data_IF_396932138856
#
_entry.id   IF_396932138856
#
_cell.length_a   1.000
_cell.length_b   1.000
_cell.length_c   1.000
_cell.angle_alpha   90.00
_cell.angle_beta   90.00
_cell.angle_gamma   90.00
#
_symmetry.space_group_name_H-M   'P 1'
#
loop_
_entity.id
_entity.type
_entity.pdbx_description
1 polymer ?
#
# COMPACT_ATOMS: atom_id res chain seq x y z
N UNK A 1 21.47 -2.93 11.04
CA UNK A 1 20.99 -1.22 11.11
C UNK A 1 20.47 -1.25 9.50
N UNK A 2 19.37 -1.34 8.70
CA UNK A 2 19.46 -1.34 7.44
C UNK A 2 19.73 0.26 7.02
N UNK A 3 20.47 0.41 6.10
CA UNK A 3 21.02 1.56 5.66
C UNK A 3 20.02 2.39 4.60
N UNK A 4 19.50 3.40 4.99
CA UNK A 4 18.49 4.16 4.62
C UNK A 4 19.03 4.98 3.18
N UNK A 5 18.55 5.06 2.18
CA UNK A 5 18.81 5.47 0.65
C UNK A 5 19.24 6.96 1.03
N UNK A 6 20.35 7.58 0.22
CA UNK A 6 20.69 8.79 0.39
C UNK A 6 21.01 9.48 -1.19
N UNK A 7 20.86 10.62 -1.41
CA UNK A 7 20.97 11.31 -2.30
C UNK A 7 19.23 11.84 -3.06
N UNK A 8 18.93 11.46 -4.26
CA UNK A 8 17.31 12.00 -4.53
C UNK A 8 16.79 10.82 -4.26
N UNK A 9 15.70 10.80 -3.90
CA UNK A 9 14.98 10.42 -3.26
C UNK A 9 13.15 10.33 -3.94
N UNK A 10 12.86 9.08 -4.29
CA UNK A 10 11.49 9.27 -5.30
C UNK A 10 10.85 9.13 -4.24
N UNK A 11 10.04 9.28 -3.68
CA UNK A 11 8.13 9.22 -3.12
C UNK A 11 7.38 8.95 -3.85
N UNK A 12 6.38 7.77 -3.83
CA UNK A 12 5.09 7.40 -4.41
C UNK A 12 4.24 7.45 -3.21
N UNK A 13 3.08 7.59 -3.16
CA UNK A 13 1.98 7.79 -1.87
C UNK A 13 0.46 7.04 -3.56
N UNK A 14 -0.36 6.39 -2.69
CA UNK A 14 -1.47 5.69 -3.12
C UNK A 14 -2.34 5.86 -1.73
N UNK A 15 -3.29 5.68 -2.39
CA UNK A 15 -5.22 5.79 -1.70
C UNK A 15 -5.58 4.71 -2.30
N UNK A 16 -6.64 3.83 -1.33
CA UNK A 16 -8.05 3.73 -2.30
C UNK A 16 -9.46 4.68 -2.09
N UNK A 17 -9.02 5.13 -3.55
CA UNK A 17 -10.46 5.69 -3.60
C UNK A 17 -11.61 5.28 -3.00
N UNK A 18 -12.39 6.45 -2.45
CA UNK A 18 -13.98 6.25 -1.79
C UNK A 18 -13.61 5.24 -0.80
N UNK A 19 -12.65 5.12 -0.14
CA UNK A 19 -12.10 4.12 0.76
C UNK A 19 -13.32 3.80 2.16
N UNK A 20 -13.32 5.06 2.48
CA UNK A 20 -14.80 5.60 3.60
C UNK A 20 -16.04 4.78 3.08
N UNK A 21 -16.77 5.05 1.65
CA UNK A 21 -18.03 4.56 1.37
C UNK A 21 -17.97 2.58 1.47
N UNK A 22 -16.33 2.32 0.81
CA UNK A 22 -16.23 1.35 0.76
C UNK A 22 -16.18 0.73 2.00
N UNK A 23 -15.68 0.79 3.50
CA UNK A 23 -15.55 0.56 4.42
C UNK A 23 -17.31 0.35 4.80
N UNK A 24 -18.01 1.38 4.71
CA UNK A 24 -19.31 1.40 5.11
C UNK A 24 -19.96 0.12 4.49
N UNK A 25 -20.15 -0.02 3.16
CA UNK A 25 -20.56 -0.97 2.21
C UNK A 25 -20.04 -2.50 2.52
N UNK A 26 -18.90 -2.40 2.28
CA UNK A 26 -18.29 -4.30 3.20
C UNK A 26 -18.28 -4.30 4.94
N UNK A 27 -18.22 -3.39 5.72
CA UNK A 27 -18.37 -3.55 7.02
C UNK A 27 -17.15 -4.02 7.35
N UNK A 28 -16.95 -5.37 8.30
CA UNK A 28 -15.97 -6.28 8.52
C UNK A 28 -15.53 -7.04 7.56
N UNK A 29 -15.69 -7.42 6.15
CA UNK A 29 -15.14 -7.85 5.17
C UNK A 29 -14.03 -6.73 4.62
N UNK A 30 -14.32 -5.34 4.76
CA UNK A 30 -12.89 -4.88 4.72
C UNK A 30 -11.84 -4.81 4.89
N UNK A 31 -11.82 -5.41 5.80
CA UNK A 31 -9.91 -5.81 6.80
C UNK A 31 -9.64 -6.80 5.49
N UNK A 32 -10.16 -7.97 4.59
CA UNK A 32 -10.25 -8.46 3.92
C UNK A 32 -9.19 -7.87 2.36
N UNK A 33 -9.91 -6.99 1.96
CA UNK A 33 -9.84 -6.02 1.30
C UNK A 33 -8.77 -5.08 1.23
N UNK A 34 -8.25 -5.00 2.10
CA UNK A 34 -7.61 -3.99 2.52
C UNK A 34 -5.70 -4.88 2.86
N UNK A 35 -6.06 -5.73 3.21
CA UNK A 35 -5.39 -6.91 3.64
C UNK A 35 -4.50 -7.47 1.96
N UNK A 36 -5.39 -7.70 0.97
CA UNK A 36 -4.68 -7.53 0.04
C UNK A 36 -4.28 -6.64 -1.11
N UNK A 37 -5.03 -5.30 -0.85
CA UNK A 37 -4.59 -4.44 -1.21
C UNK A 37 -3.23 -3.79 -1.20
N UNK A 38 -2.73 -4.32 0.37
CA UNK A 38 -1.12 -4.05 0.88
C UNK A 38 -0.09 -5.11 0.64
N UNK A 39 -0.74 -6.47 0.23
CA UNK A 39 -0.13 -7.72 -0.11
C UNK A 39 0.31 -6.99 -1.42
N UNK A 40 -0.21 -6.71 -2.79
CA UNK A 40 -0.28 -6.52 -4.09
C UNK A 40 0.68 -4.97 -3.85
N UNK A 41 0.60 -4.39 -3.41
CA UNK A 41 1.59 -3.29 -2.89
C UNK A 41 2.65 -3.72 -3.02
N UNK A 42 3.27 -4.19 -1.50
CA UNK A 42 4.34 -5.14 -1.46
C UNK A 42 4.92 -5.88 -2.29
N UNK A 43 4.37 -6.90 -2.62
CA UNK A 43 4.76 -7.79 -3.91
C UNK A 43 5.00 -6.74 -5.41
N UNK A 44 4.55 -5.65 -5.71
CA UNK A 44 5.36 -4.82 -6.69
C UNK A 44 6.49 -3.84 -6.17
N UNK A 45 6.40 -3.28 -5.00
CA UNK A 45 7.52 -2.52 -4.60
C UNK A 45 8.56 -3.51 -4.48
N UNK A 46 8.95 -4.71 -4.22
CA UNK A 46 9.41 -5.93 -4.18
C UNK A 46 9.94 -6.02 -5.62
N UNK A 47 8.83 -6.27 -6.67
CA UNK A 47 9.52 -6.40 -7.64
C UNK A 47 10.42 -5.44 -8.55
N UNK A 48 10.15 -3.77 -8.00
CA UNK A 48 10.46 -2.90 -8.29
C UNK A 48 11.78 -1.94 -7.59
N UNK A 49 12.49 -2.95 -6.66
CA UNK A 49 13.49 -3.07 -5.96
C UNK A 49 13.27 -1.17 -5.38
N UNK A 50 11.65 -1.38 -4.51
CA UNK A 50 10.97 -0.20 -3.61
C UNK A 50 11.88 -0.42 -1.92
N UNK A 51 12.00 0.74 -1.71
CA UNK A 51 12.26 0.57 -0.11
C UNK A 51 11.29 -0.05 0.60
#
# INVERSE_FOLDING_TARGET
MSDLPIGTVTFLFTDIESSTHLLQQLGYQYVTVLTESRRLMRTAFQQFHGY
#
